data_IF_864706374161
#
_entry.id   IF_864706374161
#
_cell.length_a   1.000
_cell.length_b   1.000
_cell.length_c   1.000
_cell.angle_alpha   90.00
_cell.angle_beta   90.00
_cell.angle_gamma   90.00
#
_symmetry.space_group_name_H-M   'P 1'
#
loop_
_entity.id
_entity.type
_entity.pdbx_description
1 polymer ?
#
# COMPACT_ATOMS: atom_id res chain seq x y z
N UNK A 1 29.39 -14.61 -22.81
CA UNK A 1 29.35 -16.04 -22.66
C UNK A 1 30.99 -16.12 -22.55
N UNK A 2 31.70 -17.07 -21.58
CA UNK A 2 32.88 -17.39 -21.57
C UNK A 2 33.59 -18.84 -21.65
N UNK A 3 32.47 -20.09 -21.66
CA UNK A 3 32.77 -21.35 -22.67
C UNK A 3 31.17 -21.83 -23.00
N UNK A 4 31.34 -22.36 -23.93
CA UNK A 4 29.44 -23.17 -24.46
C UNK A 4 30.29 -24.25 -24.49
N UNK A 5 29.22 -25.52 -24.13
CA UNK A 5 29.55 -27.01 -24.17
C UNK A 5 27.91 -27.35 -24.27
N UNK A 6 27.87 -27.81 -25.65
CA UNK A 6 26.57 -28.49 -26.40
C UNK A 6 25.44 -26.94 -25.92
N UNK A 7 24.38 -27.47 -25.47
CA UNK A 7 23.21 -26.81 -25.11
C UNK A 7 23.50 -25.38 -23.33
N UNK A 8 24.62 -26.07 -23.28
CA UNK A 8 25.42 -25.78 -21.91
C UNK A 8 26.15 -24.32 -22.00
N UNK A 9 25.74 -23.31 -21.15
CA UNK A 9 26.67 -22.04 -20.87
C UNK A 9 27.36 -21.67 -19.67
N UNK A 10 28.72 -21.13 -20.04
CA UNK A 10 28.84 -20.42 -18.79
C UNK A 10 29.55 -18.96 -18.97
N UNK A 11 29.26 -18.44 -18.19
CA UNK A 11 29.44 -17.18 -18.36
C UNK A 11 29.88 -16.31 -16.75
N UNK A 12 30.98 -15.26 -16.95
CA UNK A 12 31.46 -14.58 -15.88
C UNK A 12 32.57 -15.14 -15.29
N UNK A 13 33.06 -14.63 -14.29
CA UNK A 13 34.20 -15.25 -13.85
C UNK A 13 33.55 -14.86 -11.75
N UNK A 14 33.01 -14.46 -11.65
CA UNK A 14 32.50 -13.70 -10.32
C UNK A 14 30.59 -13.76 -10.70
N UNK A 15 29.94 -13.71 -9.34
CA UNK A 15 28.61 -13.92 -8.97
C UNK A 15 27.77 -12.75 -10.24
N UNK A 16 26.83 -12.80 -10.77
CA UNK A 16 25.80 -11.63 -11.04
C UNK A 16 25.30 -11.41 -10.30
N UNK A 17 24.66 -11.82 -9.31
CA UNK A 17 23.61 -11.42 -8.21
C UNK A 17 24.09 -12.49 -6.79
N UNK A 18 24.83 -13.77 -6.97
CA UNK A 18 25.05 -14.51 -6.04
C UNK A 18 23.86 -15.17 -5.73
N UNK A 19 22.38 -15.46 -6.48
CA UNK A 19 21.47 -15.61 -6.11
C UNK A 19 21.52 -17.40 -5.89
N UNK A 20 22.44 -18.02 -6.42
CA UNK A 20 22.43 -19.03 -6.59
C UNK A 20 21.36 -20.25 -7.62
N UNK A 21 20.37 -20.85 -7.17
CA UNK A 21 19.73 -21.91 -8.36
C UNK A 21 19.14 -20.50 -8.57
N UNK A 22 18.71 -20.04 -9.91
CA UNK A 22 17.67 -19.34 -10.35
C UNK A 22 17.08 -19.53 -11.71
N UNK A 23 16.05 -18.90 -12.00
CA UNK A 23 15.05 -19.49 -13.17
C UNK A 23 14.99 -18.42 -13.73
N UNK A 24 16.14 -17.20 -14.57
CA UNK A 24 15.33 -16.39 -15.14
C UNK A 24 15.83 -16.35 -16.69
N UNK A 25 15.48 -15.63 -17.72
CA UNK A 25 15.58 -15.59 -19.01
C UNK A 25 17.15 -15.40 -19.93
N UNK A 26 17.48 -16.08 -20.55
CA UNK A 26 18.74 -15.80 -21.23
C UNK A 26 18.23 -15.02 -22.39
N UNK A 27 18.47 -13.89 -22.90
CA UNK A 27 18.32 -13.26 -24.40
C UNK A 27 19.86 -12.91 -24.95
N UNK A 28 19.64 -13.15 -26.30
CA UNK A 28 20.80 -12.86 -27.08
C UNK A 28 20.61 -10.96 -27.12
N UNK A 29 21.63 -9.97 -27.28
CA UNK A 29 21.50 -8.88 -27.25
C UNK A 29 22.82 -8.37 -27.96
N UNK A 30 22.05 -7.03 -28.43
CA UNK A 30 22.58 -6.27 -29.80
C UNK A 30 23.65 -5.64 -28.82
N UNK A 31 25.04 -4.89 -28.63
CA UNK A 31 25.72 -3.84 -27.80
C UNK A 31 25.66 -2.65 -28.86
N UNK A 32 25.30 -1.70 -28.15
CA UNK A 32 24.89 -0.44 -29.17
C UNK A 32 26.61 -0.26 -29.11
N UNK A 33 27.06 -0.09 -27.81
CA UNK A 33 28.41 0.57 -27.21
C UNK A 33 28.93 0.08 -26.21
N UNK A 34 30.58 0.21 -25.76
CA UNK A 34 31.32 0.37 -24.74
C UNK A 34 31.61 1.71 -24.14
N UNK A 35 30.90 1.93 -22.43
CA UNK A 35 31.56 2.95 -21.75
C UNK A 35 32.50 3.18 -21.02
N UNK A 36 33.73 2.68 -21.68
CA UNK A 36 34.90 2.60 -20.68
C UNK A 36 35.14 3.31 -19.70
N UNK A 37 35.22 2.98 -18.86
CA UNK A 37 35.87 3.73 -17.30
C UNK A 37 36.91 2.60 -16.86
N UNK A 38 37.69 3.74 -16.42
CA UNK A 38 39.38 3.16 -15.40
C UNK A 38 39.18 1.78 -14.43
N UNK A 39 37.59 2.04 -13.37
CA UNK A 39 37.11 1.03 -12.37
C UNK A 39 36.35 0.11 -12.74
N UNK A 40 35.35 0.43 -13.28
CA UNK A 40 34.44 -0.97 -14.49
C UNK A 40 33.79 -0.17 -15.78
N UNK A 41 34.37 -1.09 -16.96
CA UNK A 41 33.93 -0.56 -18.08
C UNK A 41 32.26 -1.48 -18.31
N UNK A 42 31.57 -0.70 -19.22
CA UNK A 42 30.11 -1.36 -19.17
C UNK A 42 29.50 -1.33 -20.61
N UNK A 43 28.84 -2.29 -21.20
CA UNK A 43 28.53 -2.53 -22.16
C UNK A 43 27.15 -2.20 -22.51
N UNK A 44 26.70 -1.11 -23.09
CA UNK A 44 25.38 -0.93 -23.59
C UNK A 44 24.62 -1.79 -24.68
N UNK A 45 23.21 -2.23 -24.54
CA UNK A 45 23.09 -2.95 -25.73
C UNK A 45 21.61 -3.35 -25.41
N UNK A 46 20.69 -3.39 -26.39
CA UNK A 46 19.87 -4.06 -26.46
C UNK A 46 19.23 -5.37 -25.86
N UNK A 47 18.37 -6.06 -25.81
CA UNK A 47 17.66 -7.70 -25.59
C UNK A 47 17.31 -7.63 -27.13
N UNK A 48 17.09 -8.97 -28.06
CA UNK A 48 16.94 -9.57 -28.75
C UNK A 48 15.41 -10.06 -28.82
N UNK A 49 16.09 -11.49 -28.11
CA UNK A 49 15.12 -12.65 -27.81
C UNK A 49 15.85 -13.16 -27.06
N UNK A 50 14.72 -13.96 -26.43
CA UNK A 50 14.89 -15.68 -25.49
C UNK A 50 15.56 -16.18 -26.31
N UNK A 51 16.61 -16.94 -25.58
CA UNK A 51 16.93 -18.06 -26.35
C UNK A 51 17.22 -19.40 -25.33
N UNK A 52 17.62 -19.09 -24.04
CA UNK A 52 17.56 -19.78 -22.74
C UNK A 52 17.11 -19.58 -21.52
N UNK A 53 17.34 -20.08 -20.95
CA UNK A 53 17.65 -19.95 -19.43
C UNK A 53 19.03 -20.16 -18.43
N UNK A 54 19.32 -18.63 -17.93
CA UNK A 54 19.93 -18.92 -16.41
C UNK A 54 19.41 -19.77 -14.91
N UNK A 55 20.11 -20.44 -14.92
CA UNK A 55 20.20 -21.63 -13.88
C UNK A 55 21.16 -21.34 -12.30
N UNK A 56 21.68 -20.97 -12.96
CA UNK A 56 23.19 -21.06 -11.91
C UNK A 56 23.57 -19.74 -11.91
N UNK A 57 23.67 -19.20 -10.98
CA UNK A 57 24.51 -17.72 -10.49
C UNK A 57 25.14 -17.87 -8.96
N UNK A 58 26.78 -18.26 -8.93
CA UNK A 58 27.56 -18.76 -7.68
C UNK A 58 29.05 -17.94 -8.08
N UNK A 59 29.62 -18.19 -6.66
CA UNK A 59 30.87 -17.13 -6.58
C UNK A 59 31.92 -17.26 -7.86
N UNK A 60 31.71 -18.47 -8.32
CA UNK A 60 32.61 -18.76 -9.62
C UNK A 60 32.27 -18.28 -11.17
N UNK A 61 31.17 -17.92 -11.12
CA UNK A 61 30.33 -17.38 -12.20
C UNK A 61 29.01 -17.96 -12.52
N UNK A 62 28.22 -17.44 -13.23
CA UNK A 62 27.12 -18.02 -13.81
C UNK A 62 26.84 -18.90 -14.66
N UNK A 63 25.49 -19.94 -14.81
CA UNK A 63 25.17 -21.51 -15.76
C UNK A 63 24.36 -21.24 -16.44
N UNK A 64 23.94 -21.43 -17.58
CA UNK A 64 22.65 -21.55 -18.15
C UNK A 64 22.74 -22.30 -19.45
N UNK A 65 21.61 -22.91 -19.82
CA UNK A 65 21.11 -23.76 -20.87
C UNK A 65 20.59 -22.90 -22.04
N UNK A 66 20.74 -23.11 -22.99
CA UNK A 66 19.98 -22.73 -24.30
C UNK A 66 19.12 -23.34 -24.59
N UNK A 67 18.11 -23.15 -25.05
CA UNK A 67 16.48 -23.77 -25.22
C UNK A 67 15.89 -23.82 -24.70
N UNK A 68 15.89 -23.68 -23.41
CA UNK A 68 15.62 -23.22 -21.83
C UNK A 68 13.82 -22.53 -22.24
N UNK A 69 12.88 -22.26 -21.78
CA UNK A 69 12.29 -22.08 -21.02
C UNK A 69 11.66 -21.22 -19.49
N UNK A 70 12.44 -19.94 -18.98
CA UNK A 70 12.48 -19.46 -17.67
C UNK A 70 11.08 -19.38 -17.34
N UNK A 71 10.42 -19.50 -16.07
CA UNK A 71 9.13 -19.10 -15.50
C UNK A 71 9.22 -17.65 -15.77
N UNK A 72 7.76 -16.76 -16.46
CA UNK A 72 7.87 -15.48 -16.08
C UNK A 72 6.52 -15.19 -15.30
N UNK A 73 5.89 -13.84 -15.17
CA UNK A 73 5.13 -13.75 -14.52
C UNK A 73 4.46 -12.79 -15.56
N UNK A 74 2.98 -12.88 -15.82
CA UNK A 74 2.64 -12.21 -17.11
C UNK A 74 2.20 -10.62 -16.79
N UNK A 75 2.37 -9.76 -17.35
CA UNK A 75 1.58 -8.38 -16.29
C UNK A 75 1.70 -7.68 -17.41
N UNK A 76 -0.10 -7.56 -17.55
CA UNK A 76 -0.68 -6.42 -18.43
C UNK A 76 -0.93 -4.68 -17.74
N UNK A 77 -0.83 -4.01 -18.07
CA UNK A 77 -1.01 -2.63 -17.98
C UNK A 77 -1.31 -2.10 -18.96
N UNK A 78 -3.06 -1.74 -18.38
CA UNK A 78 -4.04 -1.12 -19.61
C UNK A 78 -4.37 0.73 -18.72
N UNK A 79 -3.83 1.49 -19.78
CA UNK A 79 -3.87 3.00 -19.70
C UNK A 79 -5.00 3.69 -20.28
N UNK A 80 -5.91 4.60 -19.64
CA UNK A 80 -6.88 5.22 -20.60
C UNK A 80 -6.52 6.96 -20.01
N UNK A 81 -7.19 7.43 -20.93
CA UNK A 81 -6.97 9.03 -20.49
C UNK A 81 -8.43 9.56 -21.34
N UNK A 82 -8.99 9.56 -20.76
CA UNK A 82 -10.68 9.17 -21.50
C UNK A 82 -10.68 11.32 -22.03
N UNK A 83 -10.72 12.21 -21.28
CA UNK A 83 -10.80 13.58 -22.17
C UNK A 83 -9.59 13.26 -23.38
N UNK A 84 -8.85 12.38 -23.88
CA UNK A 84 -7.64 12.63 -24.63
C UNK A 84 -7.99 11.78 -25.98
N UNK A 85 -8.96 11.09 -25.12
CA UNK A 85 -8.97 9.74 -25.91
C UNK A 85 -7.79 8.55 -26.57
N UNK A 86 -7.28 8.86 -25.31
CA UNK A 86 -6.08 7.99 -25.46
C UNK A 86 -6.10 6.38 -24.76
N UNK A 87 -6.25 5.03 -25.22
CA UNK A 87 -5.98 4.13 -24.65
C UNK A 87 -4.71 3.47 -24.84
N UNK A 88 -3.60 2.87 -23.86
CA UNK A 88 -2.90 1.78 -24.45
C UNK A 88 -2.84 0.68 -23.42
N UNK A 89 -2.39 -0.62 -24.12
CA UNK A 89 -2.28 -1.62 -23.02
C UNK A 89 -1.09 -2.28 -23.56
N UNK A 90 -0.35 -2.43 -22.11
CA UNK A 90 1.18 -2.67 -22.77
C UNK A 90 0.91 -4.18 -22.10
N UNK A 91 1.89 -5.35 -22.40
CA UNK A 91 1.94 -6.49 -21.97
C UNK A 91 3.24 -7.01 -22.00
N UNK A 92 3.83 -7.34 -20.36
CA UNK A 92 5.02 -7.45 -20.12
C UNK A 92 5.41 -9.20 -19.53
N UNK A 93 6.45 -9.62 -19.65
CA UNK A 93 6.74 -11.27 -19.28
C UNK A 93 7.90 -10.13 -18.19
N UNK A 94 7.28 -10.67 -17.09
CA UNK A 94 8.26 -10.30 -16.11
C UNK A 94 9.36 -11.63 -15.57
N UNK A 95 10.32 -11.48 -15.07
CA UNK A 95 11.47 -12.59 -15.02
C UNK A 95 10.36 -13.11 -13.41
N UNK A 96 10.56 -14.82 -13.48
CA UNK A 96 9.83 -14.94 -11.88
C UNK A 96 10.65 -15.31 -11.08
N UNK A 97 10.81 -14.29 -10.05
CA UNK A 97 11.93 -14.59 -9.25
C UNK A 97 11.69 -13.35 -7.76
N UNK A 98 11.69 -14.32 -6.75
CA UNK A 98 11.25 -13.91 -5.21
C UNK A 98 11.59 -12.47 -4.89
N UNK A 99 12.99 -11.86 -5.56
CA UNK A 99 13.52 -10.52 -4.72
C UNK A 99 13.64 -9.79 -6.46
N UNK A 100 13.15 -10.45 -7.52
CA UNK A 100 13.60 -9.07 -8.23
C UNK A 100 11.85 -9.32 -9.24
N UNK A 101 10.98 -10.00 -9.69
CA UNK A 101 9.83 -9.76 -9.52
C UNK A 101 9.30 -8.36 -9.54
N UNK A 102 9.51 -8.26 -8.00
CA UNK A 102 8.41 -7.31 -7.54
C UNK A 102 9.32 -5.78 -8.10
N UNK A 103 10.59 -5.53 -8.79
CA UNK A 103 11.17 -4.32 -8.65
C UNK A 103 11.19 -4.32 -10.42
N UNK A 104 11.26 -5.32 -11.12
CA UNK A 104 11.00 -5.89 -12.50
C UNK A 104 9.89 -5.09 -13.09
N UNK A 105 8.16 -5.40 -11.89
CA UNK A 105 7.20 -5.28 -12.37
C UNK A 105 7.01 -3.38 -11.87
N UNK A 106 7.75 -3.18 -10.93
CA UNK A 106 8.12 -1.39 -10.61
C UNK A 106 8.28 -0.79 -12.09
N UNK A 107 9.60 -1.39 -12.66
CA UNK A 107 10.16 -0.68 -13.48
C UNK A 107 9.37 -0.93 -14.90
N UNK A 108 8.24 -1.76 -15.34
CA UNK A 108 7.03 -2.00 -16.31
C UNK A 108 6.45 -0.67 -16.22
N UNK A 109 5.39 -0.71 -15.27
CA UNK A 109 4.95 0.04 -14.44
C UNK A 109 5.35 1.82 -14.45
N UNK A 110 6.46 1.86 -14.81
CA UNK A 110 7.13 3.22 -14.60
C UNK A 110 7.74 3.48 -15.81
N UNK A 111 7.68 2.49 -16.82
CA UNK A 111 8.13 2.91 -18.44
C UNK A 111 6.64 3.29 -19.23
N UNK A 112 5.60 1.98 -18.65
CA UNK A 112 4.63 2.42 -19.67
C UNK A 112 3.87 3.50 -19.28
N UNK A 113 3.90 3.88 -17.72
CA UNK A 113 2.77 4.97 -17.30
C UNK A 113 3.68 6.23 -17.78
N UNK A 114 5.11 5.84 -17.87
CA UNK A 114 5.58 7.58 -18.16
C UNK A 114 5.63 7.97 -19.48
N UNK A 115 5.60 6.52 -20.34
CA UNK A 115 5.68 6.70 -22.05
C UNK A 115 4.55 7.44 -21.85
N UNK A 116 3.09 7.32 -21.41
CA UNK A 116 1.87 7.62 -21.50
C UNK A 116 1.51 9.22 -21.06
N UNK A 117 1.80 9.37 -19.92
CA UNK A 117 2.52 10.46 -19.34
C UNK A 117 3.35 11.97 -19.79
N UNK A 118 4.31 10.92 -20.44
CA UNK A 118 5.23 12.57 -20.85
C UNK A 118 4.68 13.69 -21.22
N UNK A 119 3.85 14.14 -21.61
CA UNK A 119 2.80 15.27 -21.67
C UNK A 119 2.37 16.10 -20.81
N UNK A 120 1.77 15.27 -19.40
CA UNK A 120 1.87 15.78 -18.10
C UNK A 120 2.64 16.34 -17.36
N UNK A 121 2.12 17.48 -16.66
CA UNK A 121 3.35 17.75 -15.58
C UNK A 121 3.09 17.10 -13.60
N UNK A 122 1.34 17.48 -14.17
CA UNK A 122 0.32 17.63 -13.21
C UNK A 122 -0.22 16.50 -13.37
N UNK A 123 -0.70 15.52 -12.36
CA UNK A 123 -1.69 14.26 -12.91
C UNK A 123 -2.51 13.62 -11.56
N UNK A 124 -3.46 12.91 -12.02
CA UNK A 124 -4.40 12.49 -11.05
C UNK A 124 -4.89 11.29 -11.55
N UNK A 125 -4.59 9.68 -11.04
CA UNK A 125 -5.17 8.72 -11.71
C UNK A 125 -5.34 8.03 -10.65
N UNK A 126 -6.67 7.33 -11.25
CA UNK A 126 -7.51 6.35 -10.54
C UNK A 126 -6.78 4.59 -11.49
N UNK A 127 -6.42 4.05 -10.19
CA UNK A 127 -6.40 2.34 -10.79
C UNK A 127 -6.81 1.32 -10.15
N UNK A 128 -6.70 0.32 -10.90
CA UNK A 128 -7.15 -1.31 -10.22
C UNK A 128 -6.43 -1.92 -10.64
N UNK A 129 -5.39 -2.49 -9.55
CA UNK A 129 -4.41 -3.74 -9.61
C UNK A 129 -5.23 -5.42 -8.98
N UNK A 130 -5.15 -6.06 -9.73
CA UNK A 130 -5.58 -7.38 -9.39
C UNK A 130 -4.02 -8.31 -9.70
N UNK A 131 -4.21 -9.43 -9.00
CA UNK A 131 -2.90 -10.45 -8.54
C UNK A 131 -3.82 -11.47 -8.16
N UNK A 132 -3.70 -11.97 -9.81
CA UNK A 132 -4.31 -13.92 -9.67
C UNK A 132 -3.18 -15.04 -9.09
N UNK A 133 -3.76 -15.23 -8.24
CA UNK A 133 -3.13 -16.19 -7.27
C UNK A 133 -3.56 -17.61 -7.08
N UNK A 134 -2.62 -18.37 -7.60
CA UNK A 134 -3.22 -19.95 -7.89
C UNK A 134 -3.86 -20.47 -6.07
N UNK A 135 -4.95 -20.86 -6.88
CA UNK A 135 -5.50 -21.88 -5.74
C UNK A 135 -6.36 -20.70 -5.09
N UNK A 136 -6.44 -19.67 -4.63
CA UNK A 136 -6.92 -18.89 -3.60
C UNK A 136 -7.46 -17.75 -4.55
N UNK A 137 -8.57 -16.68 -4.07
CA UNK A 137 -9.19 -16.17 -4.33
C UNK A 137 -8.02 -14.94 -5.18
N UNK A 138 -8.23 -13.89 -6.02
CA UNK A 138 -7.36 -13.14 -6.64
C UNK A 138 -7.18 -11.59 -5.65
N UNK A 139 -6.29 -11.01 -5.43
CA UNK A 139 -5.93 -9.58 -4.41
C UNK A 139 -6.36 -8.70 -5.59
N UNK A 140 -7.16 -7.81 -4.70
CA UNK A 140 -7.67 -6.46 -5.99
C UNK A 140 -7.61 -5.62 -4.74
N UNK A 141 -6.46 -4.30 -5.57
CA UNK A 141 -6.32 -3.15 -4.65
C UNK A 141 -6.68 -1.94 -6.01
N UNK A 142 -7.67 -1.06 -5.36
CA UNK A 142 -8.06 -0.05 -6.04
C UNK A 142 -7.80 1.50 -5.45
N UNK A 143 -7.35 2.55 -5.83
CA UNK A 143 -6.67 3.59 -5.40
C UNK A 143 -6.70 4.80 -6.19
N UNK A 144 -6.54 5.89 -5.61
CA UNK A 144 -6.55 6.96 -6.72
C UNK A 144 -5.33 8.16 -5.98
N UNK A 145 -4.15 8.41 -6.61
CA UNK A 145 -3.58 8.81 -6.36
C UNK A 145 -3.07 10.60 -7.54
N UNK A 146 -2.69 11.47 -6.78
CA UNK A 146 -2.69 12.83 -7.49
C UNK A 146 -1.20 12.98 -7.06
N UNK A 147 -0.41 13.92 -7.97
CA UNK A 147 0.77 14.05 -7.55
C UNK A 147 1.41 15.44 -8.61
N UNK A 148 2.09 15.81 -8.50
CA UNK A 148 3.19 16.95 -9.70
C UNK A 148 4.55 15.97 -9.70
N UNK A 149 4.61 15.96 -11.31
CA UNK A 149 5.57 15.01 -11.95
C UNK A 149 5.24 14.03 -12.40
N UNK A 150 4.11 13.88 -12.31
CA UNK A 150 3.33 12.36 -12.76
C UNK A 150 3.09 11.54 -11.77
N UNK A 151 2.07 10.03 -11.81
CA UNK A 151 1.37 9.30 -11.26
C UNK A 151 2.49 7.53 -11.01
N UNK A 152 3.12 7.55 -12.46
CA UNK A 152 4.16 6.64 -12.32
C UNK A 152 4.89 5.79 -11.33
N UNK A 153 5.37 6.62 -10.66
CA UNK A 153 6.06 6.15 -9.44
C UNK A 153 5.32 5.59 -8.33
N UNK A 154 4.21 6.36 -7.88
CA UNK A 154 3.32 6.07 -6.57
C UNK A 154 2.97 4.51 -7.13
N UNK A 155 2.16 4.45 -8.27
CA UNK A 155 1.11 3.64 -8.80
C UNK A 155 2.09 1.87 -8.60
N UNK A 156 3.62 2.08 -9.31
CA UNK A 156 4.51 1.36 -9.58
C UNK A 156 5.01 0.93 -7.91
N UNK A 157 4.95 1.91 -6.99
CA UNK A 157 5.08 1.57 -5.83
C UNK A 157 4.57 0.49 -4.92
N UNK A 158 3.03 0.86 -5.60
CA UNK A 158 1.89 0.13 -4.78
C UNK A 158 2.19 -1.44 -5.30
N UNK A 159 2.26 -1.51 -6.89
CA UNK A 159 2.52 -2.59 -7.51
C UNK A 159 3.94 -3.64 -6.89
N UNK A 160 5.10 -2.97 -6.86
CA UNK A 160 6.06 -3.83 -6.28
C UNK A 160 5.72 -4.00 -4.76
N UNK A 161 4.76 -3.15 -3.78
CA UNK A 161 4.88 -3.18 -2.60
C UNK A 161 4.09 -4.74 -2.45
N UNK A 162 2.89 -4.94 -2.99
CA UNK A 162 1.81 -6.11 -3.21
C UNK A 162 2.55 -7.26 -3.76
N UNK A 163 3.26 -6.89 -4.67
CA UNK A 163 4.46 -8.31 -4.73
C UNK A 163 5.38 -8.87 -3.84
N UNK A 164 6.19 -7.64 -3.10
CA UNK A 164 7.14 -8.19 -2.09
C UNK A 164 6.25 -8.95 -1.20
N UNK A 165 5.57 -8.39 -0.86
CA UNK A 165 4.35 -8.80 0.46
C UNK A 165 3.92 -10.30 0.11
N UNK A 166 3.83 -10.40 -1.04
CA UNK A 166 3.33 -12.14 -1.44
C UNK A 166 3.90 -12.70 -1.60
N UNK A 167 5.37 -12.32 -2.31
CA UNK A 167 6.27 -13.36 -2.85
C UNK A 167 6.93 -13.75 -1.84
N UNK A 168 7.68 -12.63 -0.73
CA UNK A 168 8.45 -12.63 0.47
C UNK A 168 7.75 -12.72 1.75
N UNK A 169 6.94 -13.22 1.84
CA UNK A 169 5.84 -13.93 3.43
C UNK A 169 6.33 -15.35 3.76
N UNK A 170 6.52 -15.36 4.55
CA UNK A 170 6.97 -16.17 5.23
C UNK A 170 6.31 -17.78 5.51
N UNK A 171 5.23 -17.85 4.93
CA UNK A 171 4.01 -18.62 5.62
C UNK A 171 4.46 -19.68 4.56
N UNK A 172 3.97 -19.58 3.49
CA UNK A 172 4.22 -20.42 1.98
C UNK A 172 4.64 -19.72 1.32
N UNK A 173 5.07 -20.98 -0.15
CA UNK A 173 4.97 -19.91 -1.70
C UNK A 173 3.91 -20.11 -2.35
N UNK A 174 3.93 -18.64 -2.38
CA UNK A 174 2.55 -18.13 -3.18
C UNK A 174 2.97 -17.89 -4.72
N UNK A 175 2.34 -18.40 -6.09
CA UNK A 175 2.15 -18.80 -7.13
C UNK A 175 1.17 -17.59 -7.33
N UNK A 176 1.85 -16.57 -8.23
CA UNK A 176 1.60 -15.77 -8.91
C UNK A 176 1.16 -16.00 -10.38
N UNK A 177 -0.09 -15.97 -10.94
CA UNK A 177 -0.28 -16.81 -12.21
C UNK A 177 -0.16 -15.61 -13.23
N UNK A 178 -0.81 -14.24 -13.34
CA UNK A 178 -0.90 -12.96 -13.77
C UNK A 178 -1.23 -11.97 -12.91
N UNK A 179 -1.23 -10.44 -13.22
CA UNK A 179 -1.14 -9.34 -12.76
C UNK A 179 -1.65 -8.36 -13.58
N UNK A 180 -2.88 -7.46 -13.36
CA UNK A 180 -3.28 -6.55 -14.44
C UNK A 180 -3.84 -5.76 -13.76
N UNK A 181 -3.41 -4.06 -14.55
CA UNK A 181 -3.38 -2.76 -13.88
C UNK A 181 -3.52 -2.11 -14.79
N UNK A 182 -4.52 -1.89 -14.39
CA UNK A 182 -5.71 -0.72 -14.88
C UNK A 182 -5.50 0.96 -14.49
N UNK A 183 -5.65 1.56 -15.15
CA UNK A 183 -4.96 2.82 -14.58
C UNK A 183 -5.97 4.11 -15.58
N UNK A 184 -6.46 4.89 -15.16
CA UNK A 184 -7.48 5.83 -15.52
C UNK A 184 -6.99 7.34 -15.40
N UNK A 185 -6.37 8.16 -16.13
CA UNK A 185 -5.30 9.04 -15.71
C UNK A 185 -6.41 10.68 -16.81
N UNK A 186 -5.68 11.40 -15.47
CA UNK A 186 -5.76 12.86 -15.99
C UNK A 186 -5.37 13.87 -15.92
N UNK A 187 -5.09 15.10 -16.54
CA UNK A 187 -4.21 15.90 -16.51
C UNK A 187 -4.26 16.89 -15.94
N UNK A 188 -4.69 16.80 -14.30
CA UNK A 188 -4.90 17.85 -13.35
C UNK A 188 -4.44 17.06 -12.13
N UNK A 189 -4.01 17.72 -10.93
CA UNK A 189 -4.56 17.73 -9.37
C UNK A 189 -5.51 18.15 -9.16
N UNK A 190 -6.74 16.90 -8.78
CA UNK A 190 -7.62 16.66 -7.86
C UNK A 190 -7.80 16.68 -6.28
N UNK A 191 -6.58 16.44 -6.11
CA UNK A 191 -6.56 15.99 -4.43
C UNK A 191 -6.54 17.37 -3.81
N UNK A 192 -7.29 17.35 -2.61
CA UNK A 192 -7.63 17.95 -1.27
C UNK A 192 -7.18 17.70 0.29
N UNK A 193 -6.50 18.64 0.46
CA UNK A 193 -6.55 18.61 1.78
C UNK A 193 -7.17 19.45 2.91
N UNK A 194 -7.47 18.03 4.10
CA UNK A 194 -7.75 18.92 5.04
C UNK A 194 -7.41 19.74 5.92
N UNK A 195 -8.22 21.02 6.25
CA UNK A 195 -7.55 22.21 6.72
C UNK A 195 -7.86 22.32 7.85
N UNK A 196 -8.73 22.00 8.43
CA UNK A 196 -9.89 22.04 9.66
C UNK A 196 -11.11 21.55 9.88
N UNK A 197 -11.34 21.30 11.07
CA UNK A 197 -12.71 20.71 11.60
C UNK A 197 -13.20 21.64 12.86
N UNK A 198 -14.60 21.42 12.49
CA UNK A 198 -15.13 22.39 14.41
C UNK A 198 -16.75 21.33 14.14
N UNK A 199 -17.18 21.76 15.57
CA UNK A 199 -18.07 20.70 16.03
C UNK A 199 -19.66 22.07 15.99
N UNK A 200 -20.50 21.46 15.77
CA UNK A 200 -21.75 22.62 16.12
C UNK A 200 -21.82 22.61 17.56
N UNK A 201 -21.21 21.72 18.26
CA UNK A 201 -22.04 21.97 20.00
C UNK A 201 -20.45 21.48 20.23
N UNK A 202 -19.82 22.21 21.73
CA UNK A 202 -19.34 21.85 22.01
C UNK A 202 -19.41 20.39 23.44
N UNK A 203 -20.81 20.83 23.70
CA UNK A 203 -21.12 19.68 24.89
C UNK A 203 -21.94 18.52 24.14
N UNK A 204 -21.59 17.63 24.49
CA UNK A 204 -22.42 16.59 24.09
C UNK A 204 -22.76 15.84 25.19
N UNK A 205 -23.78 15.04 25.40
CA UNK A 205 -24.25 13.90 26.29
C UNK A 205 -23.95 12.63 25.78
N UNK A 206 -24.19 11.75 26.04
CA UNK A 206 -24.41 9.87 25.57
C UNK A 206 -25.73 10.03 24.94
N UNK A 207 -25.71 9.32 23.48
CA UNK A 207 -26.54 9.32 22.75
C UNK A 207 -26.79 10.36 21.46
N UNK A 208 -26.37 11.55 22.22
CA UNK A 208 -26.42 12.87 21.12
C UNK A 208 -25.61 12.68 19.72
N UNK A 209 -25.90 13.05 18.75
CA UNK A 209 -25.55 13.58 17.69
C UNK A 209 -24.19 14.68 17.47
N UNK A 210 -23.25 14.40 17.30
CA UNK A 210 -22.30 14.96 17.13
C UNK A 210 -22.21 15.51 15.48
N UNK A 211 -22.25 16.78 15.19
CA UNK A 211 -22.15 17.45 14.40
C UNK A 211 -20.80 18.14 14.04
N UNK A 212 -20.66 17.81 13.01
CA UNK A 212 -18.87 17.50 12.47
C UNK A 212 -19.17 19.08 11.20
N UNK A 213 -18.61 19.37 11.43
CA UNK A 213 -18.41 20.75 9.52
C UNK A 213 -16.91 20.21 9.44
N UNK A 214 -16.47 19.85 8.06
CA UNK A 214 -15.09 19.45 8.09
C UNK A 214 -14.66 20.27 6.57
N UNK A 215 -13.49 21.13 6.64
CA UNK A 215 -13.34 21.92 5.68
C UNK A 215 -12.02 21.35 4.73
N UNK A 216 -12.24 21.18 3.55
CA UNK A 216 -11.50 20.84 2.45
C UNK A 216 -11.09 21.65 1.56
N UNK A 217 -10.12 21.80 1.57
CA UNK A 217 -9.09 22.61 0.48
C UNK A 217 -8.99 21.98 -0.73
N UNK A 218 -9.16 22.21 -1.81
CA UNK A 218 -8.79 21.38 -3.67
C UNK A 218 -7.52 21.92 -4.09
N UNK A 219 -6.97 21.56 -4.38
CA UNK A 219 -6.14 22.48 -5.18
C UNK A 219 -6.36 22.98 -5.95
N UNK A 220 -5.59 23.87 -5.66
CA UNK A 220 -5.64 25.80 -6.24
C UNK A 220 -7.64 26.19 -6.51
N UNK A 221 -8.32 25.46 -5.52
CA UNK A 221 -9.54 25.53 -5.62
C UNK A 221 -10.19 26.63 -4.42
N UNK A 222 -11.55 26.74 -4.01
CA UNK A 222 -11.91 27.39 -2.73
C UNK A 222 -12.53 25.90 -2.05
N UNK A 223 -12.56 26.94 -0.58
CA UNK A 223 -12.63 25.49 0.09
C UNK A 223 -13.59 25.14 -0.07
N UNK A 224 -14.29 24.32 0.73
CA UNK A 224 -15.69 23.72 0.59
C UNK A 224 -15.65 23.04 2.03
N UNK A 225 -16.86 23.16 2.94
CA UNK A 225 -17.80 22.65 4.03
C UNK A 225 -18.02 21.42 3.68
N UNK A 226 -17.74 20.31 4.03
CA UNK A 226 -19.00 19.05 4.68
C UNK A 226 -19.06 19.32 5.94
N UNK A 227 -20.61 18.76 5.78
CA UNK A 227 -21.59 18.64 7.49
C UNK A 227 -22.23 17.23 7.31
N UNK A 228 -21.70 16.90 8.66
CA UNK A 228 -21.80 15.31 8.61
C UNK A 228 -22.24 15.65 10.14
N UNK A 229 -22.94 14.31 10.05
CA UNK A 229 -23.65 13.54 11.41
C UNK A 229 -23.12 12.57 11.82
N UNK A 230 -22.38 12.33 12.96
CA UNK A 230 -22.19 11.03 14.14
C UNK A 230 -22.72 10.86 14.93
N UNK A 231 -23.50 9.91 14.73
CA UNK A 231 -24.26 9.14 16.34
C UNK A 231 -23.51 8.31 17.17
N UNK A 232 -23.34 9.21 18.74
CA UNK A 232 -22.44 8.54 19.63
C UNK A 232 -23.05 7.62 20.02
N UNK A 233 -22.68 6.40 20.14
CA UNK A 233 -23.65 5.45 21.50
C UNK A 233 -23.88 5.82 22.67
N UNK A 234 -25.11 5.33 23.11
CA UNK A 234 -25.67 5.90 24.71
C UNK A 234 -24.30 5.24 25.75
N UNK A 235 -24.21 4.25 25.59
CA UNK A 235 -22.73 3.87 26.58
C UNK A 235 -21.72 4.38 26.86
N UNK A 236 -21.57 5.75 26.27
CA UNK A 236 -19.89 5.97 26.39
C UNK A 236 -19.78 6.92 27.75
N UNK A 237 -18.94 6.97 28.23
CA UNK A 237 -18.57 7.46 29.75
C UNK A 237 -18.25 9.14 29.42
N UNK A 238 -18.84 9.83 30.59
CA UNK A 238 -18.49 11.11 30.84
C UNK A 238 -17.11 11.89 30.46
N UNK A 239 -16.58 12.58 30.08
CA UNK A 239 -15.14 12.29 29.72
C UNK A 239 -15.16 13.87 28.38
N UNK A 240 -13.27 13.72 28.26
CA UNK A 240 -13.02 14.12 27.19
C UNK A 240 -12.89 12.95 25.90
N UNK A 241 -13.78 13.25 24.75
CA UNK A 241 -13.66 12.48 23.15
C UNK A 241 -12.56 13.36 22.71
N UNK A 242 -11.52 12.86 21.63
CA UNK A 242 -10.71 13.15 20.67
C UNK A 242 -11.45 12.93 19.21
N UNK A 243 -11.66 13.67 18.69
CA UNK A 243 -12.64 13.42 17.26
C UNK A 243 -11.45 13.73 15.99
N UNK A 244 -11.00 12.67 15.54
CA UNK A 244 -9.96 12.78 14.61
C UNK A 244 -10.47 13.18 12.89
N UNK A 245 -10.58 13.47 12.30
CA UNK A 245 -10.34 13.47 10.51
C UNK A 245 -9.26 13.34 9.77
N UNK A 246 -9.05 11.99 9.32
CA UNK A 246 -7.73 11.78 8.80
C UNK A 246 -7.79 11.57 6.68
N UNK A 247 -7.18 11.48 6.43
CA UNK A 247 -6.62 10.61 5.45
C UNK A 247 -6.37 9.25 5.64
N UNK A 248 -6.61 8.05 4.49
CA UNK A 248 -6.16 6.57 4.64
C UNK A 248 -4.67 6.23 4.99
N UNK A 249 -3.50 7.08 5.28
CA UNK A 249 -2.31 6.83 5.54
C UNK A 249 -2.51 7.10 6.97
N UNK A 250 -2.75 8.19 7.42
CA UNK A 250 -2.68 8.46 8.73
C UNK A 250 -3.61 7.54 9.77
N UNK A 251 -5.18 7.60 9.07
CA UNK A 251 -6.07 6.78 9.72
C UNK A 251 -5.28 4.90 9.56
N UNK A 252 -4.57 4.51 8.76
CA UNK A 252 -3.89 3.42 9.39
C UNK A 252 -2.82 3.44 9.99
N UNK A 253 -1.73 4.56 10.00
CA UNK A 253 -0.64 4.94 10.98
C UNK A 253 -1.48 4.49 12.60
N UNK A 254 -2.60 5.16 12.97
CA UNK A 254 -3.19 5.35 14.06
C UNK A 254 -3.75 3.88 14.40
N UNK A 255 -4.49 3.21 13.35
CA UNK A 255 -4.58 1.88 13.69
C UNK A 255 -3.78 1.39 14.03
N UNK A 256 -2.09 1.28 13.44
CA UNK A 256 -1.24 0.32 13.54
C UNK A 256 -0.93 0.49 15.24
N UNK A 257 -0.38 1.80 15.44
CA UNK A 257 0.35 2.61 16.70
C UNK A 257 -0.99 2.03 17.83
N UNK A 258 -2.23 1.65 17.62
CA UNK A 258 -3.59 1.33 18.56
C UNK A 258 -3.20 -0.48 18.94
N UNK A 259 -3.18 -1.04 17.93
CA UNK A 259 -3.15 -2.43 17.75
C UNK A 259 -1.93 -3.00 17.06
N UNK A 260 -0.71 -3.16 16.99
CA UNK A 260 0.16 -3.74 16.29
C UNK A 260 0.32 -4.80 16.38
N UNK A 261 -0.23 -5.83 16.77
CA UNK A 261 -0.43 -6.93 16.84
C UNK A 261 -1.39 -7.73 15.72
N UNK A 262 -2.78 -6.60 15.20
CA UNK A 262 -3.56 -7.25 14.31
C UNK A 262 -2.79 -6.88 12.87
N UNK A 263 -2.02 -5.84 13.01
CA UNK A 263 -1.10 -5.70 11.20
C UNK A 263 0.51 -6.29 11.02
N UNK A 264 0.03 -8.02 12.37
CA UNK A 264 0.91 -8.75 12.20
C UNK A 264 0.47 -10.21 11.77
N UNK A 265 0.38 -10.52 10.52
CA UNK A 265 0.00 -12.06 9.88
C UNK A 265 0.32 -13.05 10.43
N UNK A 266 -0.32 -13.94 10.99
CA UNK A 266 0.32 -15.39 11.49
C UNK A 266 0.56 -16.64 9.95
N UNK A 267 -0.69 -16.26 9.18
CA UNK A 267 -0.60 -17.28 8.15
C UNK A 267 -1.17 -16.18 6.72
N UNK A 268 -0.88 -17.64 5.79
CA UNK A 268 -0.85 -16.38 4.64
C UNK A 268 -2.41 -16.13 4.57
N UNK A 269 -3.46 -16.37 5.29
CA UNK A 269 -4.84 -16.03 4.62
C UNK A 269 -5.36 -14.91 5.44
N UNK A 270 -4.62 -14.65 6.71
CA UNK A 270 -4.55 -13.95 7.61
C UNK A 270 -3.83 -12.61 6.90
N UNK A 271 -2.41 -12.49 5.88
CA UNK A 271 -1.96 -11.99 5.18
C UNK A 271 -2.79 -11.40 3.95
N UNK A 272 -3.43 -11.97 3.18
CA UNK A 272 -4.61 -11.58 2.13
C UNK A 272 -5.52 -10.61 2.71
N UNK A 273 -6.14 -11.06 3.87
CA UNK A 273 -7.17 -10.52 4.76
C UNK A 273 -6.68 -9.10 4.94
N UNK A 274 -5.23 -8.93 5.36
CA UNK A 274 -4.88 -7.75 5.27
C UNK A 274 -4.69 -6.71 4.30
N UNK A 275 -4.48 -7.34 3.20
CA UNK A 275 -4.41 -6.92 1.99
C UNK A 275 -5.25 -6.17 1.38
N UNK A 276 -6.75 -7.36 1.36
CA UNK A 276 -7.93 -6.95 0.95
C UNK A 276 -8.49 -6.21 1.92
N UNK A 277 -8.06 -5.47 3.17
CA UNK A 277 -8.68 -4.40 3.89
C UNK A 277 -7.99 -3.04 3.29
N UNK A 278 -8.52 -2.45 1.83
CA UNK A 278 -8.36 -1.66 1.51
C UNK A 278 -8.61 -0.09 1.95
N UNK A 279 -8.36 1.02 2.36
CA UNK A 279 -8.15 2.06 2.59
C UNK A 279 -8.21 3.23 1.56
N UNK A 280 -8.69 3.15 0.85
CA UNK A 280 -8.94 4.53 -0.13
C UNK A 280 -8.25 5.79 -0.12
N UNK A 281 -7.59 6.38 -0.92
CA UNK A 281 -7.09 8.17 -0.85
C UNK A 281 -8.55 8.64 -0.98
N UNK A 282 -9.60 8.68 -1.62
CA UNK A 282 -10.48 9.50 -1.61
C UNK A 282 -11.40 9.24 -0.83
N UNK A 283 -11.12 8.60 0.67
CA UNK A 283 -11.89 8.67 1.67
C UNK A 283 -11.14 9.15 2.64
N UNK A 284 -12.13 9.72 3.15
CA UNK A 284 -11.47 10.65 5.19
C UNK A 284 -12.22 9.47 6.18
N UNK A 285 -11.19 9.39 7.04
CA UNK A 285 -11.96 8.35 8.18
C UNK A 285 -11.96 9.47 9.59
N UNK A 286 -13.25 9.28 10.03
CA UNK A 286 -13.31 9.98 10.93
C UNK A 286 -13.74 8.81 12.10
N UNK A 287 -12.79 9.55 13.29
CA UNK A 287 -12.96 8.58 14.89
C UNK A 287 -13.08 8.77 15.61
N UNK A 288 -14.24 8.71 16.21
CA UNK A 288 -14.24 9.58 18.01
C UNK A 288 -13.59 8.56 18.87
N UNK A 289 -12.68 8.79 19.79
CA UNK A 289 -11.99 7.96 20.41
C UNK A 289 -12.18 8.61 21.68
N UNK A 290 -12.56 8.19 23.10
CA UNK A 290 -12.17 8.11 24.19
C UNK A 290 -10.86 7.99 24.40
N UNK A 291 -10.63 9.33 25.91
CA UNK A 291 -9.02 8.78 26.61
C UNK A 291 -8.78 7.78 27.59
N UNK A 292 -9.14 6.86 27.52
CA UNK A 292 -8.95 5.60 28.15
C UNK A 292 -7.76 4.85 27.85
N UNK A 293 -6.87 4.13 28.72
CA UNK A 293 -5.85 3.40 29.17
C UNK A 293 -6.27 1.93 28.71
N UNK A 294 -6.56 1.94 27.63
CA UNK A 294 -6.27 -0.05 27.43
C UNK A 294 -5.16 -0.59 27.07
N UNK A 295 -5.89 -2.51 26.58
CA UNK A 295 -4.99 -2.78 25.97
C UNK A 295 -5.22 -3.69 25.01
N UNK A 296 -4.76 -3.96 23.98
CA UNK A 296 -4.42 -4.61 22.43
C UNK A 296 -3.68 -5.78 23.01
N UNK A 297 -4.63 -7.14 22.72
CA UNK A 297 -3.88 -8.37 22.91
C UNK A 297 -4.18 -9.59 21.40
N UNK A 298 -3.30 -9.97 20.71
CA UNK A 298 -3.96 -11.08 19.52
C UNK A 298 -4.30 -10.09 18.49
N UNK A 299 -4.27 -8.71 18.70
CA UNK A 299 -5.25 -8.28 17.12
C UNK A 299 -6.32 -7.53 17.93
N UNK A 300 -6.67 -7.70 18.95
CA UNK A 300 -8.53 -7.27 19.79
C UNK A 300 -7.97 -6.39 20.53
N UNK A 301 -8.68 -5.20 20.19
CA UNK A 301 -8.39 -3.57 21.29
C UNK A 301 -9.16 -4.39 22.48
N UNK A 302 -9.27 -4.07 23.64
CA UNK A 302 -9.70 -4.17 24.92
C UNK A 302 -9.67 -2.93 25.80
N UNK A 303 -10.72 -2.08 25.55
CA UNK A 303 -10.59 -1.05 26.39
C UNK A 303 -10.58 -1.16 27.91
N UNK A 304 -10.91 -0.42 28.59
CA UNK A 304 -11.23 0.25 29.90
C UNK A 304 -11.33 -1.13 30.64
N UNK A 305 -9.78 -1.55 30.59
CA UNK A 305 -9.06 -2.51 31.61
C UNK A 305 -8.86 -1.94 32.90
N UNK A 306 -9.50 -2.15 34.16
CA UNK A 306 -9.05 -1.47 35.34
C UNK A 306 -7.45 -1.63 35.59
N UNK A 307 -7.07 -0.63 36.31
CA UNK A 307 -5.64 0.02 36.69
C UNK A 307 -4.61 -1.53 37.32
N UNK A 308 -5.49 -2.04 37.99
CA UNK A 308 -5.04 -3.75 38.69
C UNK A 308 -4.85 -4.31 37.91
N UNK A 309 -5.40 -4.53 36.85
CA UNK A 309 -5.28 -5.62 35.53
C UNK A 309 -4.33 -5.32 34.56
N UNK A 310 -3.86 -3.95 34.54
CA UNK A 310 -2.92 -3.34 33.50
C UNK A 310 -1.85 -3.61 34.19
N UNK A 311 -1.76 -3.63 35.36
CA UNK A 311 -0.51 -3.91 36.12
C UNK A 311 -0.17 -5.66 36.07
N UNK A 312 -0.76 -5.85 36.66
CA UNK A 312 -0.73 -7.41 36.23
C UNK A 312 -0.15 -7.87 35.02
N UNK A 313 -1.01 -7.21 33.80
CA UNK A 313 -0.64 -7.86 32.57
C UNK A 313 0.84 -6.87 32.22
N UNK A 314 1.02 -5.70 32.71
CA UNK A 314 2.07 -4.87 32.56
C UNK A 314 3.57 -5.91 33.24
N UNK A 315 2.97 -6.69 34.30
CA UNK A 315 3.93 -7.38 35.09
C UNK A 315 4.40 -8.68 34.61
N UNK A 316 3.61 -9.30 33.62
CA UNK A 316 3.68 -10.62 32.67
C UNK A 316 4.27 -10.97 31.88
N UNK A 317 5.17 -11.79 31.99
CA UNK A 317 6.45 -12.14 31.03
C UNK A 317 6.43 -12.30 29.28
N UNK A 318 4.78 -12.12 29.06
CA UNK A 318 4.39 -11.80 27.36
C UNK A 318 4.71 -10.51 27.28
N UNK A 319 4.99 -9.83 27.79
CA UNK A 319 5.13 -7.95 27.40
C UNK A 319 5.33 -8.29 25.23
N UNK A 320 5.67 -9.11 25.24
CA UNK A 320 6.03 -9.06 23.32
C UNK A 320 4.61 -9.35 22.53
N UNK A 321 3.10 -9.52 23.02
CA UNK A 321 2.13 -9.85 22.50
C UNK A 321 0.65 -9.49 22.47
N UNK A 322 1.34 -7.82 22.95
CA UNK A 322 -0.11 -7.05 22.93
C UNK A 322 0.98 -5.48 23.43
N UNK A 323 0.23 -4.68 23.05
CA UNK A 323 0.52 -2.99 23.11
C UNK A 323 -0.46 -2.09 24.05
N UNK A 324 0.02 -0.94 24.64
CA UNK A 324 -1.00 -0.14 25.61
C UNK A 324 -1.13 0.66 24.88
N UNK A 325 -3.30 0.83 24.88
CA UNK A 325 -3.71 1.96 23.90
C UNK A 325 -4.38 2.88 24.86
N UNK A 326 -3.43 4.29 24.41
CA UNK A 326 -4.07 5.31 25.12
C UNK A 326 -5.47 5.92 24.17
N UNK A 327 -6.06 5.41 24.00
CA UNK A 327 -7.54 5.76 23.25
C UNK A 327 -8.12 4.52 23.17
N UNK A 328 -9.48 4.74 22.94
CA UNK A 328 -10.82 3.44 22.42
C UNK A 328 -11.69 4.44 21.85
N UNK A 329 -11.61 3.71 20.29
CA UNK A 329 -12.65 3.92 19.42
C UNK A 329 -13.59 3.97 19.94
N UNK A 330 -14.66 4.95 20.13
CA UNK A 330 -15.97 4.93 20.27
C UNK A 330 -16.98 4.40 19.13
N UNK A 331 -16.94 5.60 18.46
CA UNK A 331 -17.28 5.72 16.83
C UNK A 331 -16.60 5.82 15.76
N UNK A 332 -16.73 5.13 14.59
CA UNK A 332 -15.91 5.51 13.37
C UNK A 332 -17.42 5.64 12.66
N UNK A 333 -16.47 6.69 11.33
CA UNK A 333 -17.20 7.08 10.48
C UNK A 333 -16.18 6.91 8.63
N UNK A 334 -17.32 6.67 7.76
CA UNK A 334 -16.18 7.03 6.33
C UNK A 334 -17.25 7.97 5.62
N UNK A 335 -16.50 8.79 5.30
CA UNK A 335 -16.65 9.99 4.02
C UNK A 335 -16.24 9.84 3.09
N UNK A 336 -16.64 9.43 1.74
CA UNK A 336 -16.18 9.38 0.55
C UNK A 336 -16.37 10.28 -0.40
N UNK A 337 -15.32 10.87 -1.22
CA UNK A 337 -14.97 12.16 -1.45
C UNK A 337 -14.85 11.63 -2.74
N UNK A 338 -15.17 12.50 -4.19
CA UNK A 338 -15.54 12.61 -5.57
C UNK A 338 -13.55 12.90 -6.05
N UNK A 339 -12.70 13.00 -5.09
CA UNK A 339 -11.50 13.05 -5.42
C UNK A 339 -9.96 12.71 -4.29
N UNK A 340 -8.95 12.47 -4.43
CA UNK A 340 -8.08 12.24 -3.00
C UNK A 340 -7.93 13.08 -2.32
N UNK A 341 -8.03 12.63 -0.51
CA UNK A 341 -7.78 13.74 0.22
C UNK A 341 -6.36 13.31 1.32
N UNK A 342 -5.84 14.35 1.54
CA UNK A 342 -4.97 14.61 2.51
C UNK A 342 -4.71 15.21 3.54
N UNK A 343 -4.12 14.92 4.62
CA UNK A 343 -3.99 15.43 5.89
C UNK A 343 -4.81 14.90 7.31
N UNK A 344 -4.95 15.42 8.13
CA UNK A 344 -5.57 15.03 9.65
C UNK A 344 -5.61 16.52 10.49
N UNK A 345 -7.38 16.26 10.68
CA UNK A 345 -7.38 17.31 11.87
C UNK A 345 -7.82 17.07 12.92
N UNK A 346 -7.56 17.11 14.27
CA UNK A 346 -8.42 16.81 15.27
C UNK A 346 -9.16 17.53 16.71
N UNK A 347 -9.91 17.57 17.41
CA UNK A 347 -10.29 18.27 18.47
C UNK A 347 -11.05 17.27 19.07
N UNK A 348 -11.09 18.44 20.24
CA UNK A 348 -11.24 17.15 21.76
C UNK A 348 -12.78 18.05 21.57
N UNK A 349 -13.29 17.67 22.59
CA UNK A 349 -14.78 17.62 23.23
C UNK A 349 -15.33 17.05 24.00
N UNK A 350 -16.21 17.72 25.13
CA UNK A 350 -16.75 17.36 26.05
C UNK A 350 -18.07 16.20 26.32
N UNK A 351 -17.99 14.93 26.73
CA UNK A 351 -19.43 14.61 27.23
C UNK A 351 -19.70 14.92 28.79
N UNK A 352 -20.97 15.46 29.09
CA UNK A 352 -21.31 15.92 30.22
C UNK A 352 -22.20 14.99 30.52
N UNK A 353 -22.07 14.24 32.03
CA UNK A 353 -23.67 13.80 32.45
C UNK A 353 -24.80 13.98 31.60
N UNK A 354 -25.69 12.92 31.36
CA UNK A 354 -27.06 12.99 30.76
C UNK A 354 -27.75 13.79 31.86
N UNK A 355 -28.90 14.62 31.26
CA UNK A 355 -29.37 15.51 32.77
C UNK A 355 -30.34 15.19 33.32
N UNK A 356 -30.56 13.76 32.88
CA UNK A 356 -31.28 12.81 33.83
C UNK A 356 -30.90 12.35 35.29
N UNK A 357 -28.98 12.04 35.11
CA UNK A 357 -28.68 11.82 36.35
C UNK A 357 -27.77 12.87 37.61
N UNK A 358 -28.51 14.03 37.02
CA UNK A 358 -27.93 14.75 37.64
C UNK A 358 -29.31 15.04 38.88
N UNK A 359 -30.29 14.67 39.24
CA UNK A 359 -31.32 15.12 39.78
C UNK A 359 -31.15 14.06 40.96
N UNK A 360 -30.64 12.88 40.71
CA UNK A 360 -30.26 11.69 41.46
C UNK A 360 -28.93 11.69 42.43
#
# INVERSE_FOLDING_TARGET
VSFVDGDHVLGFGHPMFGDGSTDVPMTTAYINTVLPTLSLSTKMGGMIQPVGVLQQDRISGIGGTVGGKARTLPLTIHLNHKAADLDRTFHYDVAYHRFYTPRFALFCALDAIDVFERSFRDSTASFHLSLKIKGKDPVTIHDEVSSQGGTALSIGMVLSSALDLLMRNPYEDVEIESVDLEVDIVDRLRQGSIEWISLSKQQLQPGDTLGLDISVQPWLGKSEVLHEDIDLPEGIDTGSLLVTVADANKYVTDKILRNPDRFRPRDIDSLLDLVDESYPNNEMYVTVSALSLGLSEFGKEMPDLPSSILRVMADHPDRGKGGFTMTEVVAEHVIVADRPISGQQRIMVEVEPSRANRLN
#
